data_IF_858663554028
#
_entry.id   IF_858663554028
#
_cell.length_a   1.000
_cell.length_b   1.000
_cell.length_c   1.000
_cell.angle_alpha   90.00
_cell.angle_beta   90.00
_cell.angle_gamma   90.00
#
_symmetry.space_group_name_H-M   'P 1'
#
loop_
_entity.id
_entity.type
_entity.pdbx_description
1 polymer ?
#
# COMPACT_ATOMS: atom_id res chain seq x y z
N UNK A 1 -6.80 1.27 13.71
CA UNK A 1 -6.34 -0.06 12.88
C UNK A 1 -6.03 1.03 11.59
N UNK A 2 -5.08 0.36 10.61
CA UNK A 2 -5.01 1.10 9.27
C UNK A 2 -6.40 0.51 8.72
N UNK A 3 -7.33 0.90 8.24
CA UNK A 3 -8.91 0.77 7.57
C UNK A 3 -7.64 0.78 5.79
N UNK A 4 -7.51 1.60 4.79
CA UNK A 4 -6.71 1.43 3.27
C UNK A 4 -5.81 2.65 3.64
N UNK A 5 -5.26 2.22 2.29
CA UNK A 5 -3.96 2.91 2.14
C UNK A 5 -4.09 2.74 0.39
N UNK A 6 -4.22 4.13 0.26
CA UNK A 6 -4.49 5.04 -1.39
C UNK A 6 -3.72 5.78 -2.07
N UNK A 7 -3.82 6.02 -3.14
CA UNK A 7 -3.54 7.20 -4.07
C UNK A 7 -3.91 7.57 -5.03
N UNK A 8 -3.77 8.64 -5.46
CA UNK A 8 -3.82 9.05 -6.48
C UNK A 8 -3.22 8.74 -8.13
N UNK A 9 -3.60 8.57 -9.26
CA UNK A 9 -3.51 8.50 -10.59
C UNK A 9 -3.66 8.18 -11.27
N UNK A 10 -2.75 8.26 -12.51
CA UNK A 10 -3.89 8.37 -14.34
C UNK A 10 -3.60 6.92 -14.34
N UNK A 11 -4.75 6.34 -15.63
CA UNK A 11 -4.38 5.05 -16.66
C UNK A 11 -4.62 5.04 -17.68
N UNK A 12 -4.17 5.23 -18.49
CA UNK A 12 -4.21 6.01 -20.30
C UNK A 12 -5.33 7.25 -20.10
N UNK A 13 -4.84 8.36 -19.30
CA UNK A 13 -5.95 10.03 -19.37
C UNK A 13 -7.12 9.69 -18.46
N UNK A 14 -7.14 7.81 -17.80
CA UNK A 14 -8.43 8.86 -16.91
C UNK A 14 -7.56 8.40 -15.57
N UNK A 15 -8.35 9.21 -14.53
CA UNK A 15 -8.20 9.20 -13.55
C UNK A 15 -8.33 8.42 -12.58
N UNK A 16 -7.66 7.30 -11.62
CA UNK A 16 -7.78 6.60 -11.01
C UNK A 16 -7.02 6.69 -9.58
N UNK A 17 -8.09 5.72 -8.69
CA UNK A 17 -7.47 5.34 -7.42
C UNK A 17 -7.22 4.22 -7.43
N UNK A 18 -6.11 4.11 -7.18
CA UNK A 18 -4.72 2.86 -6.48
C UNK A 18 -5.06 2.56 -5.26
N UNK A 19 -4.97 1.62 -5.25
CA UNK A 19 -5.53 0.87 -3.15
C UNK A 19 -4.51 -0.36 -3.21
N UNK A 20 -3.85 0.06 -1.98
CA UNK A 20 -3.22 -1.34 -1.31
C UNK A 20 -4.40 -2.61 -1.77
N UNK A 21 -3.82 -3.95 -2.05
CA UNK A 21 -4.89 -4.68 -1.91
C UNK A 21 -3.78 -6.39 -1.56
N UNK A 22 -4.30 -6.84 -0.75
CA UNK A 22 -3.80 -8.29 -1.05
C UNK A 22 -3.56 -8.86 -1.99
N UNK A 23 -2.35 -9.83 -2.42
CA UNK A 23 -1.99 -10.60 -3.36
C UNK A 23 -3.11 -11.87 -3.28
N UNK A 24 -2.60 -12.88 -3.84
CA UNK A 24 -3.59 -14.12 -3.84
C UNK A 24 -3.17 -15.17 -2.76
N UNK A 25 -2.47 -15.06 -1.80
CA UNK A 25 -1.70 -15.20 -1.08
C UNK A 25 -2.13 -14.47 0.37
N UNK A 26 -2.88 -13.56 0.14
CA UNK A 26 -3.59 -12.78 1.70
C UNK A 26 -2.53 -11.60 1.60
N UNK A 27 -1.23 -11.51 1.03
CA UNK A 27 0.12 -10.37 1.88
C UNK A 27 0.19 -9.29 1.10
N UNK A 28 0.24 -8.25 1.70
CA UNK A 28 0.27 -7.10 0.81
C UNK A 28 1.94 -7.05 0.58
N UNK A 29 2.10 -6.74 -0.75
CA UNK A 29 3.52 -5.83 -1.14
C UNK A 29 3.98 -4.89 -1.30
N UNK A 30 5.34 -4.96 -0.76
CA UNK A 30 5.84 -3.47 -1.06
C UNK A 30 7.22 -4.20 -1.72
N UNK A 31 8.28 -3.30 -2.40
CA UNK A 31 9.27 -2.91 -2.79
C UNK A 31 10.13 -2.36 -2.21
N UNK A 32 11.76 -3.01 -2.16
CA UNK A 32 12.55 -2.43 -0.98
C UNK A 32 12.82 -0.80 -2.79
N UNK A 33 13.06 0.27 -1.39
CA UNK A 33 13.70 1.84 -2.25
C UNK A 33 15.57 1.20 -1.26
N UNK A 34 15.57 1.39 -0.56
CA UNK A 34 16.62 0.73 0.13
C UNK A 34 16.96 -0.26 0.36
N UNK A 35 18.40 -0.81 0.38
CA UNK A 35 18.91 -1.73 0.73
C UNK A 35 18.33 -3.57 -0.44
N UNK A 36 18.25 -2.67 -1.78
CA UNK A 36 18.36 -3.20 -2.86
C UNK A 36 19.05 -4.21 -3.46
N UNK A 37 18.76 -5.35 -4.31
CA UNK A 37 19.96 -6.32 -4.94
C UNK A 37 20.67 -5.49 -5.85
N UNK A 38 22.08 -5.02 -5.53
CA UNK A 38 22.55 -4.20 -6.65
C UNK A 38 22.37 -4.66 -8.11
N UNK A 39 22.17 -3.24 -8.72
CA UNK A 39 21.46 -3.64 -10.32
C UNK A 39 20.23 -3.76 -10.72
N UNK A 40 19.70 -4.13 -9.86
CA UNK A 40 17.76 -4.32 -9.87
C UNK A 40 17.22 -2.87 -9.50
N UNK A 41 15.33 -3.74 -10.16
CA UNK A 41 14.68 -2.45 -9.89
C UNK A 41 14.03 -2.64 -8.73
N UNK A 42 13.34 -2.00 -8.08
CA UNK A 42 12.13 -1.97 -7.18
C UNK A 42 10.89 -3.41 -7.33
N UNK A 43 11.08 -3.76 -8.26
CA UNK A 43 9.78 -4.48 -8.74
C UNK A 43 10.29 -5.57 -8.90
N UNK A 44 11.59 -6.13 -8.59
CA UNK A 44 11.99 -7.29 -9.44
C UNK A 44 11.93 -8.48 -7.99
N UNK A 45 11.32 -9.75 -8.04
CA UNK A 45 11.32 -10.41 -7.26
C UNK A 45 12.34 -10.44 -5.69
N UNK A 46 13.35 -9.90 -5.62
CA UNK A 46 14.19 -10.31 -4.85
C UNK A 46 14.47 -9.32 -3.98
N UNK A 47 13.54 -8.41 -4.51
CA UNK A 47 13.78 -7.00 -3.72
C UNK A 47 11.99 -6.54 -3.08
N UNK A 48 11.28 -7.73 -3.11
CA UNK A 48 10.07 -7.76 -2.71
C UNK A 48 9.72 -8.12 -1.17
N UNK A 49 8.66 -7.36 -0.72
CA UNK A 49 8.59 -7.61 1.10
C UNK A 49 6.81 -7.96 1.25
N UNK A 50 6.72 -8.65 1.72
CA UNK A 50 5.49 -8.88 2.14
C UNK A 50 4.90 -8.55 3.53
N UNK A 51 3.86 -8.01 3.63
CA UNK A 51 3.30 -7.45 4.96
C UNK A 51 1.89 -8.69 5.49
N UNK A 52 1.61 -9.50 6.16
CA UNK A 52 0.21 -9.74 6.30
C UNK A 52 -0.75 -9.35 6.65
N UNK A 53 -0.33 -8.04 7.27
CA UNK A 53 -1.72 -6.74 7.63
C UNK A 53 -1.21 -5.73 7.31
N UNK A 54 -2.65 -4.30 6.70
CA UNK A 54 -2.05 -3.10 5.99
C UNK A 54 -1.57 -2.20 7.79
N UNK A 55 -1.82 -2.39 8.67
CA UNK A 55 -0.64 -1.90 9.94
C UNK A 55 0.43 -2.45 9.60
N UNK A 56 0.97 -3.49 9.36
CA UNK A 56 2.51 -4.16 9.33
C UNK A 56 2.65 -3.16 8.28
N UNK A 57 2.37 -3.18 6.63
CA UNK A 57 2.30 -2.62 5.59
C UNK A 57 2.71 -0.86 5.74
N UNK A 58 1.99 -0.80 6.63
CA UNK A 58 2.04 0.42 7.10
C UNK A 58 3.09 1.06 8.12
N UNK A 59 3.60 0.43 9.01
CA UNK A 59 4.90 0.15 9.84
C UNK A 59 5.96 0.27 9.31
N UNK A 60 6.24 -0.77 7.63
CA UNK A 60 7.13 -0.60 7.13
C UNK A 60 7.29 0.01 5.85
N UNK A 61 6.10 0.90 5.78
CA UNK A 61 6.31 1.97 4.80
C UNK A 61 7.00 3.36 5.42
N UNK A 62 6.48 3.57 6.85
CA UNK A 62 7.14 4.76 7.90
C UNK A 62 8.71 5.00 7.87
N UNK A 63 9.21 3.58 7.29
CA UNK A 63 10.46 3.87 7.86
C UNK A 63 11.38 4.24 6.19
N UNK A 64 10.68 4.60 5.34
CA UNK A 64 11.04 5.17 4.11
C UNK A 64 11.69 4.43 3.35
N UNK A 65 12.03 3.29 3.48
CA UNK A 65 13.34 2.16 3.15
C UNK A 65 12.12 1.15 1.92
N UNK A 66 10.87 1.74 1.80
CA UNK A 66 10.03 0.90 1.05
C UNK A 66 9.02 1.60 0.27
N UNK A 67 8.46 0.99 -0.99
CA UNK A 67 7.69 1.72 -1.71
C UNK A 67 6.26 0.53 -1.21
N UNK A 68 5.23 1.01 -0.89
CA UNK A 68 4.23 0.05 -1.05
C UNK A 68 3.41 0.05 -2.36
N UNK A 69 3.19 -1.48 -3.07
CA UNK A 69 2.27 -1.39 -4.29
C UNK A 69 1.41 -1.25 -4.10
N UNK A 70 0.61 -0.53 -4.78
CA UNK A 70 -1.22 0.15 -5.32
C UNK A 70 -1.46 -0.08 -6.68
N UNK A 71 -2.81 -0.75 -6.18
CA UNK A 71 -3.69 -1.42 -7.53
C UNK A 71 -4.55 -0.36 -8.41
N UNK A 72 -4.50 -0.41 -9.13
CA UNK A 72 -5.62 0.58 -9.95
C UNK A 72 -6.31 -0.25 -11.32
N UNK A 73 -6.96 0.03 -11.87
CA UNK A 73 -7.82 -0.67 -12.79
C UNK A 73 -9.03 0.32 -13.45
N UNK A 74 -8.56 0.34 -15.34
CA UNK A 74 -9.41 0.95 -15.79
C UNK A 74 -9.51 -0.11 -17.24
N UNK A 75 -10.87 0.07 -16.91
CA UNK A 75 -11.62 -1.02 -18.43
C UNK A 75 -11.24 -2.10 -18.47
N UNK A 76 -10.98 -2.99 -17.87
CA UNK A 76 -10.43 -3.88 -17.15
C UNK A 76 -8.86 -4.17 -17.54
N UNK A 77 -7.83 -3.14 -17.61
CA UNK A 77 -6.83 -3.07 -17.54
C UNK A 77 -5.89 -2.77 -16.31
N UNK A 78 -5.12 -3.75 -15.31
CA UNK A 78 -4.83 -3.76 -14.30
C UNK A 78 -3.22 -2.80 -14.22
N UNK A 79 -3.61 -1.97 -13.27
CA UNK A 79 -1.52 -0.93 -13.02
C UNK A 79 -1.38 -1.16 -11.80
N UNK A 80 -0.11 -1.55 -11.38
CA UNK A 80 0.49 -1.36 -10.01
C UNK A 80 0.96 0.20 -10.44
N UNK A 81 1.33 0.60 -9.08
CA UNK A 81 1.87 2.27 -8.69
C UNK A 81 2.49 1.85 -7.51
N UNK A 82 3.75 2.11 -7.55
CA UNK A 82 4.79 1.94 -6.45
C UNK A 82 4.76 3.34 -5.84
N UNK A 83 4.29 3.48 -4.28
CA UNK A 83 4.37 4.74 -3.66
C UNK A 83 5.16 4.92 -2.55
N UNK A 84 5.35 5.88 -2.47
CA UNK A 84 6.04 6.08 -1.45
C UNK A 84 5.37 6.86 0.16
N UNK A 85 5.82 6.84 1.19
CA UNK A 85 4.79 7.43 2.78
C UNK A 85 4.36 8.92 2.21
N UNK A 86 5.02 9.49 1.50
CA UNK A 86 4.61 10.79 1.23
C UNK A 86 3.10 11.10 0.23
N UNK A 87 3.30 9.60 -0.21
CA UNK A 87 2.53 9.74 -2.13
C UNK A 87 1.26 8.91 -1.75
N UNK A 88 0.99 8.63 -0.44
CA UNK A 88 -0.18 8.06 -0.26
C UNK A 88 -1.32 8.50 0.78
N UNK A 89 -2.88 8.69 0.72
CA UNK A 89 -3.50 8.71 1.59
C UNK A 89 -3.91 7.40 2.32
N UNK A 90 -4.12 7.49 3.91
CA UNK A 90 -4.10 6.54 4.67
C UNK A 90 -5.58 6.80 5.40
N UNK A 91 -6.56 5.67 5.18
CA UNK A 91 -7.83 5.51 5.96
C UNK A 91 -7.10 5.21 7.24
N UNK A 92 -7.96 5.82 8.73
CA UNK A 92 -7.46 4.65 9.98
C UNK A 92 -9.09 4.43 10.62
N UNK A 93 -9.71 3.19 11.12
CA UNK A 93 -10.84 2.82 11.82
C UNK A 93 -10.55 4.15 12.52
N UNK A 94 -11.83 4.45 12.56
CA UNK A 94 -12.15 5.67 13.78
C UNK A 94 -13.40 4.33 14.93
N UNK A 95 -12.81 3.52 15.52
CA UNK A 95 -13.35 3.27 16.41
C UNK A 95 -13.78 4.37 17.65
N UNK A 96 -15.03 5.07 17.63
CA UNK A 96 -15.75 5.81 18.41
C UNK A 96 -15.97 4.80 19.58
N UNK A 97 -14.84 4.56 20.62
CA UNK A 97 -15.31 3.51 21.83
C UNK A 97 -16.49 4.53 22.51
N UNK A 98 -17.80 3.70 22.22
CA UNK A 98 -18.86 4.52 22.40
C UNK A 98 -18.21 3.84 24.38
N UNK A 99 -17.99 4.71 25.47
CA UNK A 99 -18.03 4.64 26.11
C UNK A 99 -19.43 3.67 27.01
N UNK A 100 -19.20 3.07 28.15
CA UNK A 100 -20.11 2.32 28.07
C UNK A 100 -21.02 3.14 29.17
N UNK A 101 -22.03 4.27 29.35
CA UNK A 101 -22.69 4.78 30.39
C UNK A 101 -23.67 3.70 31.05
N UNK A 102 -23.31 3.13 32.18
CA UNK A 102 -23.93 2.20 33.13
C UNK A 102 -24.28 3.78 33.68
N UNK A 103 -25.20 4.13 33.41
CA UNK A 103 -26.43 4.57 34.59
C UNK A 103 -27.68 3.67 35.25
#
# INVERSE_FOLDING_TARGET
MVKSISGKGVIYGNETLFTCKPNRNGLFELARKHGRAAGTRPQDSQNKVYAESLDEAWDLLKTEKFYIVLTGQVYGIHRKSLRSVESVDIEFDTETRSACATA
#
